data_IF_623471339532
#
_entry.id   IF_623471339532
#
_cell.length_a   1.000
_cell.length_b   1.000
_cell.length_c   1.000
_cell.angle_alpha   90.00
_cell.angle_beta   90.00
_cell.angle_gamma   90.00
#
_symmetry.space_group_name_H-M   'P 1'
#
loop_
_entity.id
_entity.type
_entity.pdbx_description
1 polymer ?
#
# COMPACT_ATOMS: atom_id res chain seq x y z
N UNK A 1 -12.08 1.42 -4.61
CA UNK A 1 -13.01 0.59 -3.41
C UNK A 1 -12.73 -0.99 -4.22
N UNK A 2 -12.31 -1.81 -3.63
CA UNK A 2 -12.45 -3.20 -4.26
C UNK A 2 -13.65 -3.84 -3.19
N UNK A 3 -13.96 -4.85 -4.07
CA UNK A 3 -15.48 -5.43 -3.17
C UNK A 3 -14.84 -6.51 -2.36
N UNK A 4 -16.02 -6.44 -1.72
CA UNK A 4 -15.91 -7.41 -0.34
C UNK A 4 -15.73 -8.93 -1.13
N UNK A 5 -15.14 -10.23 -0.44
CA UNK A 5 -15.48 -10.91 -1.04
C UNK A 5 -17.51 -11.87 -0.68
N UNK A 6 -17.47 -12.77 -1.83
CA UNK A 6 -18.86 -13.29 -1.66
C UNK A 6 -18.89 -14.45 -0.48
N UNK A 7 -19.92 -14.75 0.02
CA UNK A 7 -20.65 -15.82 0.45
C UNK A 7 -19.78 -16.83 0.42
N UNK A 8 -19.20 -17.48 1.58
CA UNK A 8 -18.75 -19.24 1.51
C UNK A 8 -17.45 -18.88 2.19
N UNK A 9 -16.96 -19.85 2.19
CA UNK A 9 -15.25 -20.43 2.95
C UNK A 9 -14.00 -18.92 2.12
N UNK A 10 -13.54 -18.16 3.19
CA UNK A 10 -12.56 -17.33 2.85
C UNK A 10 -11.30 -17.95 3.59
N UNK A 11 -10.63 -18.53 2.90
CA UNK A 11 -8.92 -18.83 3.83
C UNK A 11 -7.76 -17.48 3.55
N UNK A 12 -7.49 -17.52 4.71
CA UNK A 12 -6.56 -16.52 5.43
C UNK A 12 -5.40 -17.12 5.59
N UNK A 13 -4.06 -16.90 4.57
CA UNK A 13 -2.68 -17.62 5.08
C UNK A 13 -1.50 -16.61 5.26
N UNK A 14 -0.87 -16.38 6.85
CA UNK A 14 -0.36 -15.44 6.92
C UNK A 14 1.37 -15.98 7.18
N UNK A 15 2.21 -15.48 6.80
CA UNK A 15 3.69 -15.48 7.29
C UNK A 15 4.09 -14.63 7.42
N UNK A 16 5.26 -14.33 8.74
CA UNK A 16 5.64 -13.34 9.11
C UNK A 16 7.53 -13.64 9.89
N UNK A 17 8.15 -14.10 8.69
CA UNK A 17 9.68 -14.70 9.18
C UNK A 17 10.29 -13.16 9.96
N UNK A 18 10.56 -12.00 9.72
CA UNK A 18 10.64 -11.16 10.11
C UNK A 18 10.78 -11.01 11.60
N UNK A 19 9.33 -11.27 12.04
CA UNK A 19 8.76 -11.38 14.14
C UNK A 19 8.91 -13.19 13.98
N UNK A 20 9.65 -13.66 13.67
CA UNK A 20 9.14 -14.98 13.81
C UNK A 20 8.13 -15.78 13.88
N UNK A 21 6.82 -15.51 12.95
CA UNK A 21 5.62 -16.11 12.95
C UNK A 21 5.79 -16.46 11.46
N UNK A 22 5.54 -18.22 12.09
CA UNK A 22 5.34 -19.42 10.79
C UNK A 22 3.87 -19.18 10.62
N UNK A 23 4.19 -20.09 9.14
CA UNK A 23 3.11 -19.77 8.32
C UNK A 23 1.58 -20.20 9.09
N UNK A 24 0.47 -19.64 9.33
CA UNK A 24 -0.72 -20.07 9.64
C UNK A 24 -1.94 -20.08 8.69
N UNK A 25 -2.97 -20.59 8.86
CA UNK A 25 -4.12 -20.55 8.18
C UNK A 25 -4.87 -20.55 8.81
N UNK A 26 -5.91 -19.56 8.40
CA UNK A 26 -7.71 -19.67 9.04
C UNK A 26 -8.63 -19.73 7.79
N UNK A 27 -9.51 -20.53 8.06
CA UNK A 27 -10.87 -20.45 7.44
C UNK A 27 -12.22 -19.08 8.20
N UNK A 28 -12.27 -18.65 7.34
CA UNK A 28 -13.90 -17.49 7.80
C UNK A 28 -14.95 -17.65 6.77
N UNK A 29 -15.97 -17.36 7.40
CA UNK A 29 -17.13 -17.26 7.10
C UNK A 29 -17.16 -15.88 6.41
N UNK A 30 -17.27 -15.76 5.21
CA UNK A 30 -17.63 -14.92 3.91
C UNK A 30 -18.98 -14.07 4.21
N UNK A 31 -19.81 -14.66 4.75
CA UNK A 31 -21.02 -13.47 5.29
C UNK A 31 -20.26 -13.10 6.54
N UNK A 32 -19.69 -12.96 7.66
CA UNK A 32 -19.23 -12.79 8.42
C UNK A 32 -19.01 -11.85 7.92
N UNK A 33 -17.73 -12.02 6.92
CA UNK A 33 -17.11 -10.22 6.70
C UNK A 33 -17.87 -9.44 6.09
N UNK A 34 -18.99 -9.84 5.54
CA UNK A 34 -19.68 -8.61 4.74
C UNK A 34 -20.36 -7.96 5.80
N UNK A 35 -20.77 -8.84 6.99
CA UNK A 35 -21.73 -8.28 8.05
C UNK A 35 -20.62 -6.79 9.31
N UNK A 36 -19.41 -7.50 8.80
CA UNK A 36 -18.48 -6.76 9.80
C UNK A 36 -18.06 -5.41 8.66
N UNK A 37 -17.94 -5.43 7.43
CA UNK A 37 -17.97 -4.42 6.55
C UNK A 37 -19.42 -3.50 6.77
N UNK A 38 -20.25 -3.98 6.93
CA UNK A 38 -21.85 -2.68 7.12
C UNK A 38 -21.32 -2.08 8.22
N UNK A 39 -20.79 -2.57 9.10
CA UNK A 39 -20.09 -1.57 10.85
C UNK A 39 -18.56 -1.29 10.76
N UNK A 40 -18.38 -0.95 10.01
CA UNK A 40 -16.88 -0.62 9.87
C UNK A 40 -17.01 0.35 10.20
N UNK A 41 -15.68 1.01 11.32
CA UNK A 41 -15.59 2.87 10.99
C UNK A 41 -14.47 3.16 10.42
N UNK A 42 -14.22 4.32 9.98
CA UNK A 42 -13.14 4.51 8.60
C UNK A 42 -11.81 5.12 9.81
N UNK A 43 -10.76 4.65 10.84
CA UNK A 43 -10.19 4.85 11.21
C UNK A 43 -8.75 5.65 10.54
N UNK A 44 -8.49 5.44 9.06
CA UNK A 44 -7.18 6.22 8.62
C UNK A 44 -8.14 6.12 7.03
N UNK A 45 -8.45 7.37 6.91
CA UNK A 45 -9.40 8.15 5.69
C UNK A 45 -8.29 7.94 4.62
N UNK A 46 -7.68 7.13 3.39
CA UNK A 46 -7.37 7.24 2.36
C UNK A 46 -7.22 8.71 1.63
N UNK A 47 -5.51 9.06 2.03
CA UNK A 47 -5.41 10.39 1.32
C UNK A 47 -4.30 10.01 0.17
N UNK A 48 -4.11 10.86 -1.02
CA UNK A 48 -3.32 10.48 -2.11
C UNK A 48 -1.53 11.18 -1.49
N UNK A 49 -0.90 10.24 -1.34
CA UNK A 49 0.70 10.21 -1.13
C UNK A 49 0.66 11.41 -1.61
N UNK A 50 1.26 12.44 -0.79
CA UNK A 50 2.22 13.78 -1.51
C UNK A 50 2.66 13.80 -2.71
N UNK A 51 2.75 14.32 -3.90
CA UNK A 51 3.88 14.15 -5.03
C UNK A 51 4.75 14.68 -4.15
N UNK A 52 5.84 13.88 -4.21
CA UNK A 52 7.16 14.28 -3.89
C UNK A 52 8.13 15.25 -4.97
N UNK A 53 8.14 16.17 -5.20
CA UNK A 53 8.85 17.49 -6.22
C UNK A 53 10.28 15.96 -6.43
N UNK A 54 10.16 15.22 -7.14
CA UNK A 54 11.46 15.21 -7.60
C UNK A 54 12.29 15.83 -8.40
N UNK A 55 13.42 16.29 -7.01
CA UNK A 55 14.69 17.40 -7.59
C UNK A 55 15.80 16.32 -8.53
N UNK A 56 15.39 16.65 -9.48
CA UNK A 56 16.45 15.48 -10.41
C UNK A 56 18.08 16.58 -9.95
N UNK A 57 19.06 15.73 -10.24
CA UNK A 57 20.26 16.18 -9.70
C UNK A 57 20.68 16.98 -10.77
N UNK A 58 21.28 18.02 -10.15
CA UNK A 58 22.10 19.24 -11.11
C UNK A 58 22.76 18.34 -12.18
N UNK A 59 22.52 18.75 -13.35
CA UNK A 59 23.17 18.41 -14.91
C UNK A 59 25.16 18.33 -14.46
N UNK A 60 25.88 17.46 -14.73
CA UNK A 60 27.06 17.57 -15.07
C UNK A 60 27.29 18.67 -16.14
N UNK A 61 27.69 20.25 -16.00
CA UNK A 61 27.65 21.24 -17.13
C UNK A 61 29.12 21.46 -17.28
N UNK A 62 29.72 21.50 -18.56
CA UNK A 62 31.36 21.75 -18.56
C UNK A 62 31.31 23.05 -18.17
N UNK A 63 32.14 23.70 -17.18
CA UNK A 63 33.01 24.89 -16.98
C UNK A 63 32.95 25.97 -17.83
N UNK A 64 33.23 25.45 -19.27
CA UNK A 64 33.68 26.42 -20.23
C UNK A 64 31.98 26.30 -21.09
N UNK A 65 31.19 26.15 -20.84
CA UNK A 65 29.71 25.95 -21.93
C UNK A 65 29.23 27.39 -21.73
N UNK A 66 28.29 27.24 -22.86
CA UNK A 66 27.74 28.54 -22.39
C UNK A 66 26.55 29.29 -21.90
N UNK A 67 26.10 28.84 -21.24
CA UNK A 67 25.67 28.80 -19.83
C UNK A 67 26.33 29.10 -18.67
N UNK A 68 27.81 29.19 -19.22
CA UNK A 68 29.07 29.63 -17.41
C UNK A 68 29.11 31.21 -18.43
N UNK A 69 28.47 31.54 -18.84
CA UNK A 69 28.61 33.34 -19.73
C UNK A 69 28.14 34.14 -19.41
N UNK A 70 26.84 33.85 -18.41
CA UNK A 70 25.90 34.99 -17.87
C UNK A 70 26.86 36.32 -17.65
#
# INVERSE_FOLDING_TARGET
>A
MAPLPPPGPVRFVVRWDAQGVPEATAEVDGAAIARAGAGAEELWPWEPAPEQPWDPPAPDLPDDGWFSRG
#
